data_IF_499867666595
#
_entry.id   IF_499867666595
#
_cell.length_a   1.000
_cell.length_b   1.000
_cell.length_c   1.000
_cell.angle_alpha   90.00
_cell.angle_beta   90.00
_cell.angle_gamma   90.00
#
_symmetry.space_group_name_H-M   'P 1'
#
loop_
_entity.id
_entity.type
_entity.pdbx_description
1 polymer ?
#
# COMPACT_ATOMS: atom_id res chain seq x y z
N UNK A 1 -10.86 0.92 -22.72
CA UNK A 1 -10.21 2.06 -21.80
C UNK A 1 -8.89 2.09 -22.45
N UNK A 2 -8.20 2.91 -22.99
CA UNK A 2 -6.87 2.76 -23.31
C UNK A 2 -5.57 2.61 -22.11
N UNK A 3 -4.88 1.69 -22.45
CA UNK A 3 -3.89 1.74 -21.09
C UNK A 3 -2.82 3.04 -21.47
N UNK A 4 -2.64 3.68 -20.21
CA UNK A 4 -1.79 5.14 -20.14
C UNK A 4 -0.02 4.34 -20.11
N UNK A 5 0.49 4.61 -20.99
CA UNK A 5 1.62 4.13 -21.27
C UNK A 5 2.92 4.83 -20.48
N UNK A 6 2.34 5.95 -19.95
CA UNK A 6 3.42 6.04 -18.82
C UNK A 6 2.93 5.23 -17.73
N UNK A 7 1.33 4.78 -16.78
CA UNK A 7 2.04 3.88 -15.79
C UNK A 7 2.84 2.71 -16.10
N UNK A 8 2.98 2.30 -17.00
CA UNK A 8 3.98 0.80 -17.29
C UNK A 8 4.90 0.90 -16.27
N UNK A 9 5.25 2.38 -15.77
CA UNK A 9 6.65 2.17 -15.03
C UNK A 9 5.97 3.09 -13.95
N UNK A 10 5.48 2.47 -12.36
CA UNK A 10 4.72 3.03 -11.64
C UNK A 10 5.31 4.07 -10.71
N UNK A 11 6.02 5.22 -10.24
CA UNK A 11 6.38 6.20 -9.14
C UNK A 11 5.67 5.50 -7.75
N UNK A 12 6.38 4.25 -7.15
CA UNK A 12 5.36 4.00 -6.32
C UNK A 12 6.19 3.80 -4.89
N UNK A 13 5.54 3.87 -3.98
CA UNK A 13 6.34 4.14 -2.36
C UNK A 13 5.57 2.63 -1.73
N UNK A 14 6.53 2.38 0.01
CA UNK A 14 6.12 1.48 0.93
C UNK A 14 5.39 2.27 1.67
N UNK A 15 4.75 1.33 2.26
CA UNK A 15 3.58 1.42 3.30
C UNK A 15 3.41 0.27 4.53
N UNK A 16 4.08 0.63 5.53
CA UNK A 16 4.00 -0.23 6.73
C UNK A 16 2.58 -0.70 7.15
N UNK A 17 2.05 -2.05 6.63
CA UNK A 17 0.90 -2.56 7.46
C UNK A 17 0.76 -3.00 8.49
N UNK A 18 1.32 -2.88 9.78
CA UNK A 18 1.54 -3.20 10.81
C UNK A 18 1.36 -1.76 11.69
N UNK A 19 1.06 -0.99 10.93
CA UNK A 19 0.61 0.82 11.78
C UNK A 19 -1.07 0.58 12.54
N UNK A 20 -0.85 1.50 13.44
CA UNK A 20 -1.89 1.33 14.20
C UNK A 20 -3.03 1.48 13.04
N UNK A 21 -3.20 2.78 12.30
CA UNK A 21 -3.89 3.55 10.65
C UNK A 21 -2.88 3.14 9.50
N UNK A 22 -2.72 2.25 9.04
CA UNK A 22 -1.66 2.31 7.83
C UNK A 22 -2.78 3.07 6.57
N UNK A 23 -4.42 2.85 6.84
CA UNK A 23 -4.68 3.66 5.68
C UNK A 23 -5.33 5.24 5.89
N UNK A 24 -4.97 5.50 6.97
CA UNK A 24 -5.13 6.80 7.54
C UNK A 24 -3.41 7.79 6.46
N UNK A 25 -2.69 7.22 6.75
CA UNK A 25 -1.12 6.85 6.35
C UNK A 25 -1.10 6.98 4.61
N UNK A 26 -1.68 6.28 3.97
CA UNK A 26 -2.53 6.15 2.92
C UNK A 26 -3.28 7.26 2.26
N UNK A 27 -3.74 8.12 3.20
CA UNK A 27 -4.52 9.22 2.53
C UNK A 27 -3.76 10.95 3.14
N UNK A 28 -3.45 9.99 3.76
CA UNK A 28 -1.75 11.55 4.19
C UNK A 28 -1.05 11.74 2.77
N UNK A 29 -0.08 10.28 2.29
CA UNK A 29 0.47 10.89 1.61
C UNK A 29 0.36 10.65 -0.20
N UNK A 30 -0.83 10.07 -0.26
CA UNK A 30 -1.42 9.38 -1.64
C UNK A 30 -1.69 11.22 -2.92
N UNK A 31 -1.90 12.64 -2.21
CA UNK A 31 -1.30 13.59 -2.66
C UNK A 31 -0.08 14.34 -2.79
N UNK A 32 1.05 13.16 -2.25
CA UNK A 32 1.78 13.95 -2.82
C UNK A 32 2.33 13.01 -4.37
N UNK A 33 1.38 12.42 -5.08
CA UNK A 33 1.38 11.99 -6.44
C UNK A 33 1.88 10.60 -6.86
N UNK A 34 1.97 9.85 -5.65
CA UNK A 34 2.35 8.53 -5.91
C UNK A 34 1.14 7.58 -6.84
N UNK A 35 1.74 7.03 -7.92
CA UNK A 35 0.69 6.11 -8.71
C UNK A 35 0.52 4.72 -8.46
N UNK A 36 1.32 3.85 -7.28
CA UNK A 36 1.23 2.88 -6.49
C UNK A 36 1.96 2.89 -5.07
N UNK A 37 1.02 1.83 -4.49
CA UNK A 37 2.00 1.57 -3.12
C UNK A 37 2.25 0.08 -2.94
N UNK A 38 3.03 -0.68 -2.03
CA UNK A 38 2.95 -1.57 -1.77
C UNK A 38 3.30 -1.57 -0.38
N UNK A 39 1.87 -2.34 0.67
CA UNK A 39 1.88 -2.23 1.87
C UNK A 39 2.75 -3.70 2.16
N UNK A 40 3.30 -3.67 3.50
CA UNK A 40 4.54 -4.43 3.53
C UNK A 40 4.27 -4.42 5.10
N UNK A 41 4.45 -6.27 5.53
CA UNK A 41 4.47 -6.37 7.15
C UNK A 41 5.85 -6.86 7.50
N UNK A 42 6.20 -6.04 8.80
CA UNK A 42 7.92 -6.22 9.38
C UNK A 42 7.31 -7.59 10.33
N UNK A 43 8.56 -8.63 9.59
CA UNK A 43 8.44 -10.21 10.07
C UNK A 43 7.14 -10.90 10.02
N UNK A 44 6.06 -10.53 10.71
CA UNK A 44 4.50 -11.15 11.06
C UNK A 44 3.15 -10.39 10.10
N UNK A 45 2.20 -10.41 10.49
CA UNK A 45 0.91 -9.83 10.27
C UNK A 45 0.29 -8.84 11.48
N UNK A 46 1.21 -9.10 12.94
CA UNK A 46 1.14 -8.89 13.85
C UNK A 46 -0.75 -8.46 14.05
N UNK A 47 -1.05 -9.48 13.73
CA UNK A 47 -2.91 -10.04 14.03
C UNK A 47 -3.21 -8.80 13.37
N UNK A 48 -3.08 -8.34 12.30
CA UNK A 48 -3.80 -7.62 11.07
C UNK A 48 -4.86 -8.22 10.44
N UNK A 49 -6.28 -8.23 10.55
CA UNK A 49 -7.61 -8.83 9.08
C UNK A 49 -6.88 -8.37 8.27
N UNK A 50 -6.20 -8.74 6.91
CA UNK A 50 -6.07 -8.37 5.40
C UNK A 50 -7.06 -8.05 4.76
N UNK A 51 -8.48 -8.70 4.86
CA UNK A 51 -9.87 -8.70 3.92
C UNK A 51 -10.17 -7.09 4.76
N UNK A 52 -9.97 -6.83 5.94
CA UNK A 52 -10.36 -5.48 6.75
C UNK A 52 -9.23 -4.39 5.85
N UNK A 53 -7.92 -4.44 6.24
CA UNK A 53 -7.25 -3.50 5.93
C UNK A 53 -7.19 -3.37 4.09
N UNK A 54 -7.73 -4.28 3.67
CA UNK A 54 -8.07 -4.43 2.33
C UNK A 54 -8.80 -3.28 1.80
N UNK A 55 -10.14 -3.25 2.14
CA UNK A 55 -10.98 -2.43 2.34
C UNK A 55 -10.69 -0.82 2.83
N UNK A 56 -9.99 -0.89 3.97
CA UNK A 56 -9.22 0.20 4.74
C UNK A 56 -8.59 0.78 3.38
N UNK A 57 -7.38 0.60 2.77
CA UNK A 57 -6.70 0.95 1.69
C UNK A 57 -7.49 1.47 0.55
N UNK A 58 -8.46 0.25 0.18
CA UNK A 58 -9.06 0.93 -1.19
C UNK A 58 -9.64 1.69 -0.82
N UNK A 59 -10.50 1.99 0.46
CA UNK A 59 -11.23 3.48 0.82
C UNK A 59 -10.11 4.47 0.62
N UNK A 60 -9.20 4.65 1.44
CA UNK A 60 -8.05 5.48 1.20
C UNK A 60 -7.68 5.98 0.20
N UNK A 61 -7.38 5.20 -0.67
CA UNK A 61 -7.17 5.59 -2.42
C UNK A 61 -8.18 5.96 -2.90
N UNK A 62 -9.53 5.83 -2.42
CA UNK A 62 -11.18 6.43 -3.32
C UNK A 62 -10.67 6.16 -4.83
N UNK A 63 -11.17 7.23 -5.12
CA UNK A 63 -10.98 7.55 -7.03
C UNK A 63 -9.52 7.71 -7.82
N UNK A 64 -8.38 8.17 -6.67
CA UNK A 64 -7.09 8.06 -7.15
C UNK A 64 -6.91 7.13 -8.20
N UNK A 65 -5.90 7.46 -9.07
CA UNK A 65 -4.83 6.40 -10.03
C UNK A 65 -3.87 5.95 -9.23
N UNK A 66 -4.52 5.57 -7.99
CA UNK A 66 -3.33 4.49 -7.72
C UNK A 66 -3.31 3.26 -7.35
N UNK A 67 -2.21 2.45 -8.09
CA UNK A 67 -2.44 0.95 -7.36
C UNK A 67 -2.18 0.28 -6.57
N UNK A 68 -1.88 -0.91 -6.02
CA UNK A 68 -1.84 -1.80 -4.83
C UNK A 68 -1.17 -2.91 -6.05
N UNK A 69 0.33 -2.28 -5.85
CA UNK A 69 1.20 -3.40 -6.90
C UNK A 69 1.46 -4.99 -6.27
N UNK A 70 1.79 -4.40 -4.69
CA UNK A 70 2.27 -6.50 -4.31
C UNK A 70 1.91 -6.20 -2.53
N UNK A 71 2.21 -6.97 -2.34
CA UNK A 71 2.11 -7.15 -0.54
C UNK A 71 3.41 -7.76 -0.19
N UNK A 72 4.33 -7.15 0.57
CA UNK A 72 5.59 -7.34 0.72
C UNK A 72 5.59 -7.98 2.61
N UNK A 73 6.16 -9.05 2.84
CA UNK A 73 6.07 -9.61 4.09
C UNK A 73 8.02 -10.07 3.89
N UNK A 74 8.95 -8.93 5.18
CA UNK A 74 9.71 -9.53 4.93
C UNK A 74 10.55 -9.16 6.48
N UNK A 75 11.82 -9.64 7.00
CA UNK A 75 12.08 -9.28 8.08
C UNK A 75 13.61 -9.53 8.15
N UNK A 76 14.47 -9.45 8.87
CA UNK A 76 15.86 -9.68 9.19
C UNK A 76 15.98 -10.88 9.59
N UNK A 77 17.30 -11.68 9.30
CA UNK A 77 17.34 -12.93 9.76
C UNK A 77 17.44 -12.98 11.43
N UNK A 78 16.89 -14.16 11.86
CA UNK A 78 17.13 -13.56 13.64
C UNK A 78 18.38 -13.49 14.00
N UNK A 79 18.43 -13.13 15.36
CA UNK A 79 19.70 -12.77 15.74
C UNK A 79 19.92 -13.71 16.97
#
# INVERSE_FOLDING_TARGET
MMPNPLLDIRIGTMVRANLDDPAAYVKQILPLGFESIQPFFWQTLGGKDLKRLAGEIREAIGDADAAVSSIGLFGNPPE
#
